data_IF_273440726514
#
_entry.id   IF_273440726514
#
_cell.length_a   1.000
_cell.length_b   1.000
_cell.length_c   1.000
_cell.angle_alpha   90.00
_cell.angle_beta   90.00
_cell.angle_gamma   90.00
#
_symmetry.space_group_name_H-M   'P 1'
#
loop_
_entity.id
_entity.type
_entity.pdbx_description
1 polymer ?
#
# COMPACT_ATOMS: atom_id res chain seq x y z
N UNK A 1 14.84 33.83 -19.96
CA UNK A 1 13.71 32.81 -20.21
C UNK A 1 13.88 31.97 -20.52
N UNK A 2 13.76 30.32 -19.67
CA UNK A 2 13.99 29.40 -20.10
C UNK A 2 12.79 29.14 -20.88
N UNK A 3 12.90 28.47 -22.17
CA UNK A 3 12.15 27.99 -23.49
C UNK A 3 11.29 26.80 -23.01
N UNK A 4 10.33 26.43 -23.36
CA UNK A 4 9.58 25.21 -23.24
C UNK A 4 11.00 23.58 -23.42
N UNK A 5 11.73 23.99 -24.40
CA UNK A 5 12.47 22.29 -25.20
C UNK A 5 13.45 22.83 -24.03
N UNK A 6 13.80 23.51 -22.97
CA UNK A 6 14.66 23.31 -21.94
C UNK A 6 14.47 22.88 -21.27
N UNK A 7 13.05 22.50 -20.37
CA UNK A 7 12.82 21.39 -19.48
C UNK A 7 12.65 20.22 -20.06
N UNK A 8 12.59 19.75 -21.07
CA UNK A 8 12.35 18.45 -21.53
C UNK A 8 14.07 18.50 -21.23
N UNK A 9 15.01 18.38 -22.29
CA UNK A 9 16.75 18.65 -21.88
C UNK A 9 16.71 18.22 -20.63
N UNK A 10 16.34 19.60 -19.74
CA UNK A 10 16.91 18.89 -18.10
C UNK A 10 16.22 17.65 -17.23
N UNK A 11 15.14 17.53 -17.78
CA UNK A 11 14.27 16.15 -17.59
C UNK A 11 15.18 15.20 -17.44
N UNK A 12 15.43 15.30 -18.99
CA UNK A 12 16.20 13.87 -18.95
C UNK A 12 17.65 13.45 -18.71
N UNK A 13 18.26 14.98 -18.59
CA UNK A 13 19.47 14.81 -17.78
C UNK A 13 19.11 14.42 -16.10
N UNK A 14 18.45 14.77 -15.58
CA UNK A 14 17.89 14.42 -14.27
C UNK A 14 17.51 12.58 -14.18
N UNK A 15 17.00 12.12 -15.18
CA UNK A 15 16.31 10.96 -15.19
C UNK A 15 17.83 10.22 -15.53
N UNK A 16 18.93 10.72 -16.53
CA UNK A 16 20.08 9.99 -16.12
C UNK A 16 21.05 9.73 -15.26
N UNK A 17 21.32 11.00 -14.10
CA UNK A 17 21.30 11.06 -13.08
C UNK A 17 21.17 10.50 -12.30
N UNK A 18 19.65 10.26 -12.25
CA UNK A 18 18.86 9.23 -11.22
C UNK A 18 19.16 7.58 -11.60
N UNK A 19 19.18 7.37 -12.90
CA UNK A 19 19.77 5.59 -13.07
C UNK A 19 21.40 5.25 -12.80
N UNK A 20 21.75 6.98 -12.70
CA UNK A 20 23.20 6.29 -12.32
C UNK A 20 23.49 6.56 -10.55
N UNK A 21 22.57 6.43 -10.05
CA UNK A 21 22.04 6.90 -8.17
C UNK A 21 22.37 7.58 -8.05
N UNK A 22 22.05 8.44 -8.54
CA UNK A 22 21.62 10.52 -7.65
C UNK A 22 20.24 10.54 -7.79
N UNK A 23 19.57 10.05 -6.65
CA UNK A 23 18.19 10.18 -6.60
C UNK A 23 17.50 11.04 -6.16
N UNK A 24 18.91 12.42 -5.72
CA UNK A 24 18.07 13.73 -5.32
C UNK A 24 17.27 14.55 -6.56
N UNK A 25 17.64 14.29 -7.82
CA UNK A 25 16.49 15.27 -8.07
C UNK A 25 15.08 14.27 -9.13
N UNK A 26 14.82 13.00 -8.37
CA UNK A 26 13.90 11.85 -8.84
C UNK A 26 12.97 12.09 -7.65
N UNK A 27 12.04 11.61 -7.87
CA UNK A 27 10.41 10.87 -6.36
C UNK A 27 10.48 9.86 -6.92
N UNK A 28 10.71 8.81 -5.85
CA UNK A 28 10.59 7.32 -5.74
C UNK A 28 9.45 6.87 -5.02
N UNK A 29 8.31 6.35 -5.78
CA UNK A 29 7.54 6.02 -5.12
C UNK A 29 7.47 4.57 -5.34
N UNK A 30 7.73 4.08 -3.91
CA UNK A 30 8.11 2.60 -3.11
C UNK A 30 6.78 2.12 -3.61
N UNK A 31 5.84 1.10 -4.71
CA UNK A 31 5.09 0.84 -5.01
C UNK A 31 5.38 -0.73 -4.67
N UNK A 32 5.28 -1.25 -3.25
CA UNK A 32 5.31 -2.44 -2.39
C UNK A 32 4.52 -3.29 -3.44
N UNK A 33 4.74 -4.47 -4.09
CA UNK A 33 4.04 -5.51 -4.93
C UNK A 33 3.45 -6.66 -3.77
N UNK A 34 1.92 -5.77 -3.60
CA UNK A 34 1.33 -6.75 -2.86
C UNK A 34 0.55 -7.45 -3.75
N UNK A 35 1.00 -9.14 -4.28
CA UNK A 35 0.28 -10.04 -4.61
C UNK A 35 -0.56 -10.89 -3.47
N UNK A 36 -1.20 -11.27 -4.25
CA UNK A 36 -2.88 -12.24 -3.69
C UNK A 36 -2.53 -12.97 -2.41
N UNK A 37 -1.18 -13.63 -2.73
CA UNK A 37 -0.41 -14.74 -1.65
C UNK A 37 -0.24 -13.65 -0.59
N UNK A 38 -0.24 -12.84 -0.81
CA UNK A 38 0.56 -11.88 0.41
C UNK A 38 -0.80 -11.74 1.39
N UNK A 39 -2.02 -11.50 0.77
CA UNK A 39 -3.53 -10.88 1.09
C UNK A 39 -3.56 -12.03 2.23
N UNK A 40 -3.87 -13.18 1.37
CA UNK A 40 -3.99 -13.99 2.26
C UNK A 40 -3.28 -14.79 3.26
N UNK A 41 -2.13 -14.50 3.42
CA UNK A 41 -0.83 -14.68 4.19
C UNK A 41 -1.15 -13.21 5.77
N UNK A 42 -1.66 -12.52 5.07
CA UNK A 42 -1.71 -11.30 6.28
C UNK A 42 -2.82 -11.60 6.98
N UNK A 43 -3.67 -11.81 6.33
CA UNK A 43 -4.85 -12.14 6.79
C UNK A 43 -4.98 -13.18 8.01
N UNK A 44 -4.35 -14.52 7.55
CA UNK A 44 -4.12 -15.95 8.08
C UNK A 44 -3.29 -15.49 9.74
N UNK A 45 -2.28 -14.45 9.33
CA UNK A 45 -1.92 -13.90 10.68
C UNK A 45 -2.37 -13.41 11.50
N UNK A 46 -3.60 -12.87 11.35
CA UNK A 46 -4.47 -11.89 12.58
C UNK A 46 -5.37 -13.18 12.94
N UNK A 47 -5.70 -14.72 12.59
CA UNK A 47 -6.62 -15.51 12.68
C UNK A 47 -7.83 -15.39 12.66
N UNK A 48 -8.13 -14.46 11.76
CA UNK A 48 -10.00 -13.76 11.51
C UNK A 48 -10.28 -14.81 10.23
N UNK A 49 -11.17 -15.03 9.88
CA UNK A 49 -12.02 -15.07 8.59
C UNK A 49 -12.30 -14.38 7.85
N UNK A 50 -11.91 -14.37 6.54
CA UNK A 50 -12.31 -13.42 5.61
C UNK A 50 -13.31 -12.49 5.80
N UNK A 51 -14.48 -12.41 6.35
CA UNK A 51 -15.64 -11.42 7.05
C UNK A 51 -15.43 -10.95 8.13
N UNK A 52 -14.40 -11.42 9.60
CA UNK A 52 -13.86 -10.79 10.34
C UNK A 52 -13.04 -9.62 10.06
N UNK A 53 -12.24 -10.18 9.02
CA UNK A 53 -10.70 -9.18 8.56
C UNK A 53 -11.47 -7.98 7.52
N UNK A 54 -12.28 -8.27 6.89
CA UNK A 54 -12.90 -7.64 6.37
C UNK A 54 -13.61 -6.26 7.15
N UNK A 55 -14.61 -6.78 7.99
CA UNK A 55 -14.70 -5.92 9.09
C UNK A 55 -14.49 -5.23 9.88
N UNK A 56 -13.03 -5.69 10.51
CA UNK A 56 -11.81 -5.17 11.41
C UNK A 56 -11.20 -4.26 10.55
N UNK A 57 -10.82 -4.33 9.95
CA UNK A 57 -10.07 -3.46 8.92
C UNK A 57 -10.79 -2.33 7.96
N UNK A 58 -12.02 -2.49 7.68
CA UNK A 58 -12.54 -2.05 6.83
C UNK A 58 -12.57 -2.08 5.31
N UNK A 59 -12.13 -2.95 5.09
CA UNK A 59 -12.63 -3.53 3.75
C UNK A 59 -13.81 -3.99 3.53
N UNK A 60 -14.34 -3.79 1.93
CA UNK A 60 -15.40 -4.63 1.20
C UNK A 60 -14.98 -6.08 1.52
N UNK A 61 -15.95 -6.95 1.44
CA UNK A 61 -16.01 -8.12 1.79
C UNK A 61 -15.56 -8.72 0.73
N UNK A 62 -16.09 -8.38 -0.43
CA UNK A 62 -15.95 -8.78 -2.17
C UNK A 62 -14.77 -8.53 -2.78
N UNK A 63 -14.23 -7.02 -2.15
CA UNK A 63 -12.88 -6.37 -2.76
C UNK A 63 -11.74 -7.65 -2.06
N UNK A 64 -11.87 -7.86 -0.83
CA UNK A 64 -11.03 -8.78 0.25
C UNK A 64 -10.88 -10.33 -0.76
N UNK A 65 -12.06 -11.15 -1.05
CA UNK A 65 -12.10 -12.03 -1.67
C UNK A 65 -12.20 -11.80 -2.96
N UNK A 66 -12.05 -11.12 -3.81
CA UNK A 66 -11.46 -10.80 -5.20
C UNK A 66 -9.75 -10.82 -5.21
N UNK A 67 -9.14 -10.41 -4.19
CA UNK A 67 -8.04 -10.20 -4.05
C UNK A 67 -7.10 -11.33 -3.52
N UNK A 68 -7.53 -12.28 -2.75
CA UNK A 68 -7.11 -13.31 -2.38
C UNK A 68 -7.40 -14.70 -3.94
N UNK A 69 -8.61 -14.63 -4.31
CA UNK A 69 -8.60 -15.24 -5.37
C UNK A 69 -7.66 -14.81 -7.18
N UNK A 70 -6.88 -13.60 -6.61
CA UNK A 70 -5.81 -13.02 -7.53
C UNK A 70 -6.52 -12.38 -8.59
N UNK A 71 -7.88 -12.02 -8.49
CA UNK A 71 -9.17 -11.49 -10.07
C UNK A 71 -8.49 -9.69 -9.93
N UNK A 72 -8.26 -9.38 -8.47
CA UNK A 72 -7.87 -8.03 -8.73
C UNK A 72 -6.70 -7.51 -7.44
N UNK A 73 -6.55 -6.11 -7.80
CA UNK A 73 -5.30 -6.46 -6.98
C UNK A 73 -5.78 -4.96 -5.83
N UNK A 74 -5.28 -4.87 -4.31
CA UNK A 74 -5.61 -3.79 -3.61
C UNK A 74 -4.97 -2.40 -4.16
N UNK A 75 -6.20 -1.37 -3.85
CA UNK A 75 -6.13 0.07 -3.94
C UNK A 75 -4.70 0.61 -3.43
N UNK A 76 -4.14 1.77 -3.70
CA UNK A 76 -3.64 2.25 -3.00
C UNK A 76 -3.31 2.40 -1.32
N UNK A 77 -4.89 2.49 -0.97
CA UNK A 77 -4.65 2.88 0.67
C UNK A 77 -5.00 1.41 1.54
N UNK A 78 -5.61 0.66 0.89
CA UNK A 78 -5.55 -0.69 1.01
C UNK A 78 -4.75 -1.67 1.13
N UNK A 79 -3.68 -1.24 0.23
CA UNK A 79 -2.46 -1.92 0.33
C UNK A 79 -1.13 -1.52 0.87
N UNK A 80 -1.41 0.26 1.73
CA UNK A 80 -0.67 0.44 2.68
C UNK A 80 -0.93 -0.14 4.09
N UNK A 81 -2.64 -0.20 3.97
CA UNK A 81 -2.86 -0.40 5.61
C UNK A 81 -2.59 -2.20 5.47
N UNK A 82 -2.54 -2.92 4.13
CA UNK A 82 -2.04 -4.16 4.53
C UNK A 82 -0.83 -4.36 4.78
N UNK A 83 0.48 -3.40 4.19
CA UNK A 83 1.68 -3.73 4.60
C UNK A 83 1.88 -3.49 5.83
N UNK A 84 1.18 -2.99 6.14
CA UNK A 84 1.40 -2.03 8.31
C UNK A 84 1.11 -3.42 8.37
N UNK A 85 -0.57 -3.75 7.97
CA UNK A 85 -0.59 -5.28 9.15
C UNK A 85 0.08 -6.32 9.27
N UNK A 86 1.04 -6.30 8.07
CA UNK A 86 1.58 -7.27 7.89
C UNK A 86 3.33 -7.42 8.60
N UNK A 87 3.31 -6.12 8.70
CA UNK A 87 4.50 -5.47 9.92
C UNK A 87 4.60 -5.81 11.71
N UNK A 88 3.30 -5.34 11.95
CA UNK A 88 2.77 -4.52 13.26
C UNK A 88 1.00 -5.51 13.55
N UNK A 89 1.15 -6.59 12.80
CA UNK A 89 -0.55 -6.69 13.27
C UNK A 89 -1.46 -6.33 14.66
N UNK A 90 -0.42 -7.15 15.56
CA UNK A 90 -1.13 -6.28 16.91
C UNK A 90 -1.28 -4.66 17.61
N UNK A 91 -0.14 -4.03 16.84
CA UNK A 91 -0.19 -2.67 16.92
C UNK A 91 -1.24 -2.03 16.35
N UNK A 92 -1.71 -2.31 15.14
CA UNK A 92 -2.91 -1.87 14.31
C UNK A 92 -3.93 -2.41 15.12
N UNK A 93 -4.66 -3.51 15.57
CA UNK A 93 -5.67 -4.06 15.93
C UNK A 93 -6.21 -3.56 17.52
N UNK A 94 -4.74 -3.21 18.17
CA UNK A 94 -5.34 -2.06 19.15
C UNK A 94 -5.45 -0.66 18.79
N UNK A 95 -4.39 -0.38 17.75
CA UNK A 95 -4.98 1.34 17.59
C UNK A 95 -6.66 1.34 17.12
N UNK A 96 -6.59 1.17 16.30
CA UNK A 96 -8.40 0.45 15.45
C UNK A 96 -9.11 0.42 17.06
N UNK A 97 -9.09 -0.18 17.61
CA UNK A 97 -10.14 -0.59 18.99
C UNK A 97 -10.21 0.54 19.94
N UNK A 98 -8.72 1.03 19.98
CA UNK A 98 -8.99 2.15 21.03
C UNK A 98 -9.79 3.46 20.00
N UNK A 99 -9.46 3.46 18.65
CA UNK A 99 -9.74 4.67 17.95
C UNK A 99 -11.60 4.26 17.68
N UNK A 100 -11.96 2.78 17.85
CA UNK A 100 -13.60 3.00 18.11
C UNK A 100 -14.09 2.85 19.30
N UNK A 101 -13.58 2.80 20.53
CA UNK A 101 -14.20 3.09 21.46
C UNK A 101 -13.69 4.86 21.91
N UNK A 102 -13.32 5.56 21.49
CA UNK A 102 -12.86 6.92 21.10
C UNK A 102 -14.60 7.55 20.69
N UNK A 103 -15.25 7.06 19.63
CA UNK A 103 -16.20 7.25 18.76
C UNK A 103 -17.80 6.60 18.93
N UNK A 104 -17.58 5.63 20.30
CA UNK A 104 -18.90 5.27 21.28
C UNK A 104 -19.07 6.21 22.37
#
# INVERSE_FOLDING_TARGET
>A
MPTRDSHVVQGMKDAVAFARGNTTRGRIHIVARLGASDVVSIRMKTGLSPAEFARRYGFNLSSLRSWEARRHRPSGAAKTLLLVLQSAPRAVARALAAAQNLAA
#
